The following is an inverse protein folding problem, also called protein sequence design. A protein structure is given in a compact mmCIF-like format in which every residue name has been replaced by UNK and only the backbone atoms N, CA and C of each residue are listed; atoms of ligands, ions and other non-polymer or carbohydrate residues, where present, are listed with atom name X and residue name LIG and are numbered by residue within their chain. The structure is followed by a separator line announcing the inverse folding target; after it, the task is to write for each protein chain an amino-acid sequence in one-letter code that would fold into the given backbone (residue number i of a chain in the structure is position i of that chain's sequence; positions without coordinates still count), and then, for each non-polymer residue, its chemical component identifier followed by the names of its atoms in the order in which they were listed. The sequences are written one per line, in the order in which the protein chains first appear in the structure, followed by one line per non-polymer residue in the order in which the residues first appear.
data_IF_657453062476
#
_entry.id   IF_657453062476
#
_cell.length_a   1.000
_cell.length_b   1.000
_cell.length_c   1.000
_cell.angle_alpha   90.00
_cell.angle_beta   90.00
_cell.angle_gamma   90.00
#
_symmetry.space_group_name_H-M   'P 1'
#
loop_
_entity.id
_entity.type
_entity.pdbx_description
1 polymer ?
#
# COMPACT_ATOMS: atom_id res chain seq x y z
N UNK A 1 -24.70 -6.73 -25.23
CA UNK A 1 -23.56 -7.62 -23.51
C UNK A 1 -22.35 -7.35 -24.11
N UNK A 2 -21.77 -8.45 -25.06
CA UNK A 2 -20.62 -8.55 -25.57
C UNK A 2 -19.51 -7.63 -25.80
N UNK A 3 -19.90 -6.03 -26.22
CA UNK A 3 -19.25 -4.77 -26.99
C UNK A 3 -19.05 -4.47 -25.98
N UNK A 4 -19.85 -4.00 -24.72
CA UNK A 4 -19.61 -3.64 -23.35
C UNK A 4 -18.70 -4.22 -22.09
N UNK A 5 -18.92 -5.21 -22.34
CA UNK A 5 -17.93 -6.26 -22.06
C UNK A 5 -16.45 -6.10 -22.00
N UNK A 6 -16.01 -5.76 -23.56
CA UNK A 6 -15.08 -5.82 -23.74
C UNK A 6 -14.38 -4.52 -23.84
N UNK A 7 -15.35 -3.75 -24.20
CA UNK A 7 -14.93 -1.79 -23.32
C UNK A 7 -14.80 -1.94 -22.11
N UNK A 8 -15.22 -2.58 -21.15
CA UNK A 8 -14.65 -2.10 -19.44
C UNK A 8 -13.21 -3.17 -19.54
N UNK A 9 -13.09 -4.38 -19.82
CA UNK A 9 -11.99 -4.85 -19.37
C UNK A 9 -10.90 -4.08 -20.12
N UNK A 10 -11.33 -4.11 -21.69
CA UNK A 10 -9.68 -3.02 -22.48
C UNK A 10 -9.57 -1.92 -21.23
N UNK A 11 -10.47 -0.72 -20.94
CA UNK A 11 -10.89 0.02 -20.31
C UNK A 11 -9.51 -0.06 -18.65
N UNK A 12 -9.76 -1.17 -18.37
CA UNK A 12 -9.33 -1.23 -16.69
C UNK A 12 -7.96 -2.17 -17.26
N UNK A 13 -7.59 -2.69 -18.30
CA UNK A 13 -6.52 -3.00 -18.82
C UNK A 13 -5.42 -1.66 -19.11
N UNK A 14 -5.84 -0.75 -19.51
CA UNK A 14 -5.57 0.65 -19.92
C UNK A 14 -5.11 1.65 -19.05
N UNK A 15 -5.82 1.47 -17.98
CA UNK A 15 -5.65 2.18 -16.75
C UNK A 15 -4.48 1.31 -16.04
N UNK A 16 -4.71 0.24 -15.54
CA UNK A 16 -3.29 -0.33 -15.30
C UNK A 16 -2.02 -0.29 -15.55
N UNK A 17 -2.05 -0.20 -17.22
CA UNK A 17 -0.82 -0.25 -17.86
C UNK A 17 -0.47 1.67 -17.89
N UNK A 18 -1.09 2.56 -17.71
CA UNK A 18 -0.59 3.64 -16.99
C UNK A 18 -0.27 3.79 -15.78
N UNK A 19 -1.05 3.22 -15.02
CA UNK A 19 -0.96 3.22 -13.55
C UNK A 19 0.53 2.52 -13.47
N UNK A 20 1.26 1.72 -13.71
CA UNK A 20 2.27 0.84 -13.78
C UNK A 20 3.78 1.68 -13.83
N UNK A 21 3.38 3.10 -14.08
CA UNK A 21 4.46 3.95 -14.74
C UNK A 21 5.56 4.51 -13.27
N UNK A 22 4.90 4.44 -12.23
CA UNK A 22 5.65 4.55 -11.31
C UNK A 22 5.26 4.39 -9.72
N UNK A 23 6.37 3.22 -9.45
CA UNK A 23 6.55 2.61 -8.36
C UNK A 23 6.89 3.00 -7.04
N UNK A 24 6.43 2.82 -5.90
CA UNK A 24 7.33 3.45 -4.26
C UNK A 24 8.31 2.23 -4.16
N UNK A 25 8.90 3.16 -3.90
CA UNK A 25 10.30 2.27 -3.65
C UNK A 25 10.96 3.31 -2.48
N UNK A 26 11.76 2.59 -1.72
CA UNK A 26 12.75 3.23 -0.58
C UNK A 26 13.83 4.26 -1.03
N UNK A 27 14.58 4.50 -2.02
CA UNK A 27 14.97 5.16 -3.00
C UNK A 27 13.81 6.05 -3.44
N UNK A 28 13.57 7.19 -3.28
CA UNK A 28 12.51 7.94 -3.84
C UNK A 28 13.19 9.17 -4.87
N UNK A 29 13.09 9.12 -5.99
CA UNK A 29 13.95 10.07 -6.67
C UNK A 29 12.88 11.21 -7.27
N UNK A 30 13.16 12.05 -7.33
CA UNK A 30 12.53 13.90 -7.66
C UNK A 30 13.27 13.75 -9.17
N UNK A 31 12.37 13.74 -10.19
CA UNK A 31 12.57 14.54 -11.38
C UNK A 31 11.24 15.67 -12.03
N UNK A 32 12.23 17.11 -11.38
CA UNK A 32 11.65 18.15 -11.73
C UNK A 32 10.16 18.72 -11.07
N UNK A 33 10.45 18.10 -9.90
CA UNK A 33 8.69 18.17 -9.22
C UNK A 33 8.59 19.60 -8.70
N UNK A 34 7.27 20.30 -9.26
CA UNK A 34 7.23 21.32 -8.34
C UNK A 34 6.22 21.15 -7.41
N UNK A 35 6.37 22.68 -7.06
CA UNK A 35 5.71 23.08 -5.45
C UNK A 35 4.52 23.11 -5.08
N UNK A 36 3.46 22.86 -4.68
CA UNK A 36 2.12 23.31 -4.87
C UNK A 36 1.80 24.04 -3.11
N UNK A 37 1.09 25.30 -3.39
CA UNK A 37 1.04 26.14 -2.67
C UNK A 37 0.13 25.66 -1.22
N UNK A 38 -0.01 26.13 -0.34
CA UNK A 38 -1.13 25.57 0.75
C UNK A 38 -0.69 26.46 2.16
N UNK A 39 -1.82 27.33 2.28
CA UNK A 39 -1.87 28.46 3.21
C UNK A 39 -0.54 29.74 2.90
N UNK A 40 0.03 30.09 3.59
CA UNK A 40 1.17 30.86 3.04
C UNK A 40 2.85 30.27 2.82
N UNK A 41 2.51 28.81 2.51
CA UNK A 41 3.70 28.39 2.05
C UNK A 41 3.59 27.72 0.47
N UNK A 42 4.45 26.79 0.44
CA UNK A 42 4.59 26.21 -0.65
C UNK A 42 5.50 24.79 -0.11
N UNK A 43 5.42 23.44 -0.86
CA UNK A 43 5.12 22.36 -0.34
C UNK A 43 5.32 21.24 -1.50
N UNK A 44 6.09 20.78 -1.57
CA UNK A 44 6.15 19.06 -1.80
C UNK A 44 6.83 18.00 -0.96
N UNK A 45 6.11 16.88 -1.16
CA UNK A 45 5.91 15.80 -0.16
C UNK A 45 7.27 15.11 -1.09
N UNK A 46 8.31 14.75 0.31
CA UNK A 46 9.61 14.17 -0.88
C UNK A 46 9.43 12.80 -0.64
N UNK A 47 8.95 12.09 0.25
CA UNK A 47 8.59 10.57 0.47
C UNK A 47 8.04 10.28 2.36
N UNK A 48 7.19 9.39 2.43
CA UNK A 48 6.98 8.98 3.38
C UNK A 48 7.49 7.31 3.82
N UNK A 49 8.15 6.54 4.89
CA UNK A 49 8.20 5.01 5.13
C UNK A 49 8.37 4.67 6.58
N UNK A 50 7.96 4.07 6.49
CA UNK A 50 8.39 3.51 8.10
C UNK A 50 10.05 2.88 8.58
N UNK A 51 10.58 3.56 9.30
CA UNK A 51 11.95 3.58 9.64
C UNK A 51 11.93 2.49 11.56
N UNK A 52 12.91 1.87 11.40
CA UNK A 52 13.27 0.80 12.89
C UNK A 52 14.06 2.05 13.46
N UNK A 53 14.30 2.07 14.51
CA UNK A 53 15.36 2.50 15.07
C UNK A 53 16.62 1.50 15.03
N UNK A 54 18.04 2.63 14.90
CA UNK A 54 19.28 1.98 14.81
C UNK A 54 19.92 1.03 15.87
N UNK A 55 19.95 -0.29 15.52
CA UNK A 55 20.45 -0.97 16.98
C UNK A 55 22.22 -1.01 17.11
N UNK A 56 22.40 -0.36 17.85
CA UNK A 56 23.91 -0.27 18.53
C UNK A 56 24.67 -1.28 18.75
N UNK A 57 23.62 -2.84 19.08
CA UNK A 57 24.59 -3.68 19.03
C UNK A 57 25.26 -4.53 18.04
N UNK A 58 24.36 -3.76 17.14
CA UNK A 58 24.71 -4.91 15.50
C UNK A 58 25.39 -4.54 14.66
N UNK A 59 25.36 -3.32 14.61
CA UNK A 59 26.21 -2.51 14.35
C UNK A 59 25.36 -1.59 12.56
N UNK A 60 23.84 -2.28 12.80
CA UNK A 60 23.21 -1.81 12.35
C UNK A 60 22.23 -0.82 12.03
N UNK A 61 22.88 0.27 11.26
CA UNK A 61 21.90 1.66 11.31
C UNK A 61 20.93 2.14 10.09
N UNK A 62 19.55 2.48 10.76
CA UNK A 62 18.80 3.57 10.00
C UNK A 62 19.19 4.63 9.68
N UNK A 63 19.09 4.81 8.61
CA UNK A 63 19.25 6.43 8.02
C UNK A 63 18.12 6.81 6.94
N UNK A 64 18.03 8.30 6.31
CA UNK A 64 17.84 8.82 5.85
C UNK A 64 18.93 9.42 5.06
N UNK A 65 19.02 9.27 3.98
CA UNK A 65 20.11 9.91 3.51
C UNK A 65 20.11 10.89 1.73
N UNK A 66 20.47 12.26 1.87
CA UNK A 66 20.17 12.69 0.67
C UNK A 66 21.16 13.12 -0.43
N UNK A 67 20.85 12.64 -1.39
CA UNK A 67 21.97 12.45 -2.46
C UNK A 67 21.90 13.09 -3.53
N UNK A 68 22.46 14.56 -3.71
CA UNK A 68 22.61 15.19 -4.67
C UNK A 68 21.52 15.63 -4.76
N UNK A 69 20.59 16.60 -3.97
CA UNK A 69 19.83 17.09 -4.28
C UNK A 69 19.56 18.78 -4.91
N UNK A 70 19.31 19.21 -5.66
CA UNK A 70 19.32 20.24 -6.57
C UNK A 70 17.85 20.81 -6.63
N UNK A 71 18.01 22.64 -6.37
CA UNK A 71 16.62 22.81 -5.95
C UNK A 71 16.67 24.07 -7.20
N UNK A 72 15.83 24.12 -8.28
CA UNK A 72 16.05 25.13 -9.71
C UNK A 72 14.71 26.25 -9.72
N UNK A 73 15.28 27.31 -9.06
CA UNK A 73 14.31 28.35 -9.38
C UNK A 73 14.18 28.90 -10.89
N UNK A 74 13.23 29.91 -10.82
CA UNK A 74 13.33 30.55 -12.24
C UNK A 74 13.96 31.50 -12.40
N UNK A 75 14.47 32.02 -13.63
CA UNK A 75 15.16 32.83 -13.96
C UNK A 75 14.45 34.19 -13.91
N UNK A 76 13.72 34.31 -13.44
CA UNK A 76 12.64 35.55 -13.33
C UNK A 76 12.76 35.74 -11.52
N UNK A 77 12.39 34.82 -11.11
CA UNK A 77 13.08 34.71 -9.35
C UNK A 77 14.59 35.17 -9.40
N UNK A 78 15.43 34.18 -9.81
CA UNK A 78 17.01 34.70 -9.62
C UNK A 78 17.82 36.56 -10.28
N UNK A 79 16.55 36.75 -11.43
CA UNK A 79 17.20 37.75 -11.50
C UNK A 79 17.17 39.50 -10.99
N UNK A 80 15.94 39.38 -9.89
CA UNK A 80 15.48 40.07 -8.75
C UNK A 80 16.50 40.08 -8.02
N UNK A 81 17.52 39.11 -7.29
CA UNK A 81 18.76 39.45 -6.46
C UNK A 81 19.82 40.02 -7.66
N UNK A 82 20.95 40.41 -6.40
CA UNK A 82 21.85 40.92 -7.01
C UNK A 82 23.00 39.88 -6.67
N UNK A 83 24.09 40.47 -7.57
CA UNK A 83 25.29 38.80 -7.94
C UNK A 83 25.88 38.68 -6.66
N UNK A 84 26.17 39.88 -6.03
CA UNK A 84 27.27 39.46 -4.40
C UNK A 84 26.21 39.02 -2.89
N UNK A 85 24.63 38.85 -3.40
CA UNK A 85 24.21 38.68 -1.89
C UNK A 85 23.91 37.20 -1.50
N UNK A 86 24.12 36.77 -0.21
CA UNK A 86 24.58 35.54 -0.14
C UNK A 86 22.58 35.12 0.38
N UNK A 87 22.52 33.95 0.32
CA UNK A 87 21.35 33.57 0.89
C UNK A 87 20.14 34.24 0.34
N UNK A 88 19.95 34.10 -0.91
CA UNK A 88 19.02 34.65 -1.53
C UNK A 88 17.69 33.65 -1.92
N UNK A 89 17.22 33.27 -0.50
CA UNK A 89 15.53 32.60 -0.57
C UNK A 89 16.31 31.15 0.03
N UNK A 90 15.63 30.70 0.94
CA UNK A 90 15.21 29.53 1.72
C UNK A 90 14.71 28.60 1.52
N UNK A 91 14.59 27.11 1.23
CA UNK A 91 14.42 26.04 1.22
C UNK A 91 14.58 24.59 2.65
N UNK A 92 13.55 24.83 3.25
CA UNK A 92 13.65 23.85 3.87
C UNK A 92 13.12 22.37 3.92
N UNK A 93 14.16 21.20 4.31
CA UNK A 93 13.89 19.92 4.36
C UNK A 93 13.29 20.01 5.90
N UNK A 94 12.41 19.16 5.77
CA UNK A 94 11.46 18.73 7.06
C UNK A 94 11.22 17.58 7.54
N UNK A 95 12.13 16.67 8.23
CA UNK A 95 11.96 14.67 8.55
C UNK A 95 11.09 14.97 9.88
N UNK A 96 9.59 14.72 9.77
CA UNK A 96 8.71 14.27 11.00
C UNK A 96 8.09 13.46 11.11
N UNK A 97 8.21 12.49 12.29
CA UNK A 97 7.26 11.45 12.96
C UNK A 97 5.93 12.10 12.49
N UNK A 98 5.06 11.03 12.28
CA UNK A 98 3.67 10.74 11.98
C UNK A 98 2.70 11.18 13.24
N UNK A 99 3.90 11.14 14.71
CA UNK A 99 2.99 11.72 15.50
C UNK A 99 2.75 13.11 16.19
N UNK A 100 4.34 13.48 15.34
CA UNK A 100 4.42 15.12 15.80
C UNK A 100 4.49 16.24 14.09
N UNK A 101 2.85 15.52 13.62
CA UNK A 101 2.62 16.18 12.38
C UNK A 101 2.06 17.10 13.00
N UNK A 102 1.83 17.55 13.80
CA UNK A 102 0.92 18.54 14.32
C UNK A 102 2.28 19.91 15.12
N UNK A 103 3.07 19.31 15.20
CA UNK A 103 4.10 20.40 15.43
C UNK A 103 4.44 21.32 14.66
N UNK A 104 4.11 20.93 13.20
CA UNK A 104 4.32 22.05 11.89
C UNK A 104 3.44 22.69 11.11
N UNK A 105 4.02 24.28 11.46
CA UNK A 105 2.50 25.39 11.21
C UNK A 105 2.33 25.99 12.88
N UNK A 106 1.85 27.07 12.31
CA UNK A 106 1.11 28.13 14.00
C UNK A 106 0.17 27.68 14.37
N UNK A 107 -0.57 26.12 14.55
CA UNK A 107 -2.10 25.78 14.88
C UNK A 107 -1.65 26.31 16.90
N UNK A 108 -0.41 25.75 16.71
CA UNK A 108 -0.05 25.75 18.53
C UNK A 108 0.47 27.38 19.08
N UNK A 109 -0.01 28.17 18.14
CA UNK A 109 -0.24 30.35 18.18
C UNK A 109 -1.29 30.22 17.53
N UNK A 110 -2.66 29.65 17.66
CA UNK A 110 -3.70 29.97 16.90
C UNK A 110 -3.53 30.39 15.75
N UNK A 111 -3.09 30.08 14.71
CA UNK A 111 -2.71 30.53 13.64
C UNK A 111 -2.65 29.29 12.29
N UNK A 112 -3.71 29.84 11.28
CA UNK A 112 -3.08 28.68 10.25
C UNK A 112 -1.83 28.84 9.04
N UNK A 113 -1.00 30.00 10.00
CA UNK A 113 0.21 30.01 8.93
C UNK A 113 0.88 28.90 9.23
N UNK A 114 1.67 28.57 7.98
CA UNK A 114 3.01 27.31 8.26
C UNK A 114 4.04 28.11 8.18
N UNK A 115 4.23 29.35 7.78
CA UNK A 115 5.38 29.97 7.47
C UNK A 115 4.83 31.35 8.50
N UNK A 116 6.60 31.43 9.31
CA UNK A 116 6.57 32.46 10.41
C UNK A 116 6.30 34.03 9.77
N UNK A 117 5.49 34.46 10.34
CA UNK A 117 4.73 35.92 9.90
C UNK A 117 5.49 37.21 10.47
N UNK A 118 5.94 38.25 9.89
CA UNK A 118 6.11 39.24 10.82
C UNK A 118 5.52 39.69 12.12
N UNK A 119 4.39 39.51 12.52
CA UNK A 119 4.04 39.44 13.69
C UNK A 119 4.27 38.31 14.96
N UNK A 120 4.63 36.95 14.27
CA UNK A 120 4.69 36.33 15.17
C UNK A 120 6.58 36.15 15.40
N UNK A 121 7.29 37.16 14.49
CA UNK A 121 8.77 37.72 14.95
C UNK A 121 8.96 38.10 16.20
N UNK A 122 8.24 38.95 15.99
CA UNK A 122 7.98 40.32 16.49
C UNK A 122 7.74 39.64 18.51
N UNK A 123 6.84 38.80 18.30
CA UNK A 123 6.63 37.62 19.70
C UNK A 123 7.59 36.75 20.02
N UNK A 124 8.82 36.47 19.22
CA UNK A 124 9.72 36.45 19.61
C UNK A 124 9.54 34.40 19.63
N UNK A 125 8.64 34.17 18.40
CA UNK A 125 8.08 32.62 18.34
C UNK A 125 8.85 32.25 17.54
N UNK A 126 9.51 32.61 16.34
CA UNK A 126 9.68 32.05 15.14
C UNK A 126 10.31 32.99 14.34
N UNK A 127 11.42 32.81 13.83
CA UNK A 127 11.68 33.77 12.45
C UNK A 127 11.55 33.79 11.19
N UNK A 128 10.90 35.42 10.68
CA UNK A 128 10.66 35.45 9.46
C UNK A 128 11.41 34.50 8.50
N UNK A 129 10.30 34.47 7.58
CA UNK A 129 10.64 33.29 6.49
C UNK A 129 10.91 32.11 7.10
N UNK A 130 11.12 31.67 7.84
CA UNK A 130 11.07 29.62 8.41
C UNK A 130 10.02 29.38 8.70
N UNK A 131 9.66 28.47 8.50
CA UNK A 131 8.98 27.40 8.59
C UNK A 131 8.60 26.93 10.23
N UNK A 132 7.18 27.49 11.06
CA UNK A 132 7.01 27.44 11.95
C UNK A 132 7.37 25.69 12.23
N UNK A 133 8.30 25.75 13.81
CA UNK A 133 8.36 23.91 14.03
C UNK A 133 8.15 24.45 15.60
N UNK A 134 7.20 23.66 15.93
CA UNK A 134 7.24 23.47 17.62
C UNK A 134 8.30 22.30 17.94
N UNK A 135 9.30 22.97 19.15
CA UNK A 135 10.35 22.11 19.45
C UNK A 135 9.60 20.88 20.46
N UNK A 136 10.10 19.58 20.59
CA UNK A 136 9.62 18.96 21.26
C UNK A 136 10.29 18.63 22.69
N UNK A 137 9.86 18.72 23.61
CA UNK A 137 10.90 18.94 25.01
C UNK A 137 11.37 17.84 25.74
N UNK A 138 10.64 16.42 25.32
CA UNK A 138 11.53 14.92 25.51
C UNK A 138 12.14 14.60 23.95
N UNK A 139 12.42 15.30 22.50
CA UNK A 139 14.09 15.34 22.12
C UNK A 139 13.69 16.48 21.10
N UNK A 140 14.72 17.29 21.69
CA UNK A 140 15.24 18.98 20.98
C UNK A 140 15.33 18.90 19.94
N UNK A 141 15.86 17.45 19.13
CA UNK A 141 16.65 17.09 17.78
C UNK A 141 15.39 17.46 16.21
N UNK A 142 14.39 16.74 17.30
CA UNK A 142 12.92 16.82 16.23
C UNK A 142 12.01 17.31 16.38
N UNK A 143 11.27 17.83 14.87
CA UNK A 143 11.42 17.37 13.67
C UNK A 143 12.97 18.10 13.43
N UNK A 144 13.18 17.32 12.84
CA UNK A 144 15.01 17.25 12.08
C UNK A 144 14.59 18.87 10.90
N UNK A 145 14.62 19.33 10.99
CA UNK A 145 15.14 21.02 9.92
C UNK A 145 16.11 20.94 8.98
N UNK A 146 16.32 20.99 7.78
CA UNK A 146 17.92 21.14 6.91
C UNK A 146 17.50 22.44 6.28
N UNK A 147 18.36 23.52 6.36
CA UNK A 147 17.71 24.83 5.55
C UNK A 147 19.37 24.67 4.40
N UNK A 148 18.83 24.98 2.79
CA UNK A 148 19.14 25.29 2.05
C UNK A 148 19.15 26.47 1.54
N UNK A 149 20.19 27.26 0.98
CA UNK A 149 19.98 28.92 1.10
C UNK A 149 20.75 29.03 -0.49
N UNK A 150 19.82 29.99 -1.71
CA UNK A 150 20.71 30.25 -3.08
C UNK A 150 21.34 31.24 -2.73
N UNK A 151 22.22 31.50 -3.32
CA UNK A 151 23.59 32.40 -3.76
C UNK A 151 23.39 33.51 -4.68
N UNK A 152 23.59 34.73 -4.54
CA UNK A 152 23.35 35.34 -5.85
C UNK A 152 22.33 35.57 -6.82
N UNK A 153 22.70 35.15 -7.92
CA UNK A 153 21.54 35.04 -9.26
C UNK A 153 21.28 33.60 -9.94
N UNK A 154 22.28 32.86 -8.65
CA UNK A 154 22.50 31.05 -9.11
C UNK A 154 20.91 30.41 -9.17
N UNK A 155 20.88 29.95 -10.77
CA UNK A 155 19.42 30.07 -10.80
C UNK A 155 18.96 28.46 -10.00
N UNK A 156 20.41 27.52 -9.62
CA UNK A 156 20.47 26.34 -9.19
C UNK A 156 21.01 26.21 -8.02
N UNK A 157 20.90 25.77 -6.47
CA UNK A 157 21.26 25.58 -5.38
C UNK A 157 21.39 23.94 -4.60
N UNK A 158 22.41 23.68 -4.57
CA UNK A 158 22.75 21.83 -4.56
C UNK A 158 22.46 21.88 -2.58
N UNK A 159 21.47 21.34 -2.00
CA UNK A 159 21.47 20.90 -1.00
C UNK A 159 22.66 19.92 -0.22
N UNK A 160 23.37 20.13 1.04
CA UNK A 160 24.33 19.46 1.55
C UNK A 160 24.16 18.04 1.57
N UNK A 161 24.49 16.77 1.47
CA UNK A 161 24.95 15.19 1.22
C UNK A 161 25.11 15.62 2.85
N UNK A 162 24.00 15.29 3.57
CA UNK A 162 24.14 14.37 5.13
C UNK A 162 23.43 13.17 5.49
N UNK A 163 23.36 12.40 6.36
CA UNK A 163 22.81 11.28 6.68
C UNK A 163 22.20 11.34 8.01
N UNK A 164 21.15 11.33 8.25
CA UNK A 164 20.28 11.73 9.34
C UNK A 164 20.18 10.02 10.03
N UNK A 165 20.74 10.01 11.00
CA UNK A 165 20.30 8.48 12.32
C UNK A 165 18.90 8.36 12.35
N UNK A 166 18.41 7.39 12.17
CA UNK A 166 16.96 7.09 13.16
C UNK A 166 16.95 6.49 14.58
N UNK A 167 17.11 6.87 15.50
CA UNK A 167 17.00 6.40 16.75
C UNK A 167 15.70 5.86 17.51
N UNK A 168 14.35 6.52 16.96
CA UNK A 168 13.27 5.76 17.32
C UNK A 168 12.27 5.23 15.94
N UNK A 169 12.17 4.22 16.37
CA UNK A 169 11.05 3.49 15.58
C UNK A 169 9.60 3.96 15.04
N UNK A 170 9.56 4.99 13.76
CA UNK A 170 8.24 5.07 13.46
C UNK A 170 7.91 5.97 12.07
N UNK A 171 6.75 5.85 11.73
CA UNK A 171 6.43 6.17 10.18
C UNK A 171 7.23 8.08 10.08
N UNK A 172 7.98 8.15 9.54
CA UNK A 172 8.82 9.33 8.97
C UNK A 172 8.35 9.98 7.66
N UNK A 173 7.77 11.45 7.47
CA UNK A 173 7.59 12.01 6.36
C UNK A 173 8.88 13.04 6.44
N UNK A 174 8.95 13.35 4.85
CA UNK A 174 10.18 13.68 4.25
C UNK A 174 9.44 15.24 3.66
N UNK A 175 9.41 16.44 4.05
CA UNK A 175 8.85 17.41 3.39
C UNK A 175 9.71 18.90 2.62
N UNK A 176 9.62 19.21 1.57
CA UNK A 176 10.57 20.29 0.93
C UNK A 176 9.29 21.19 0.97
N UNK A 177 9.67 22.52 1.45
CA UNK A 177 8.86 23.35 1.81
C UNK A 177 10.02 24.98 2.03
N UNK A 178 9.02 25.93 1.03
CA UNK A 178 9.50 27.50 1.81
C UNK A 178 8.48 28.71 1.71
N UNK A 179 9.21 29.25 2.51
CA UNK A 179 8.11 30.50 2.55
C UNK A 179 8.58 31.78 1.75
N UNK A 180 9.15 31.92 0.78
CA UNK A 180 9.23 33.14 0.07
C UNK A 180 8.64 33.17 -1.26
N UNK A 181 7.62 34.07 -1.28
CA UNK A 181 6.55 34.54 -2.93
C UNK A 181 7.43 34.18 -4.00
N UNK A 182 9.03 34.66 -3.94
CA UNK A 182 9.99 34.76 -4.92
C UNK A 182 10.15 34.05 -5.18
N UNK A 183 10.27 32.71 -4.88
CA UNK A 183 10.63 31.17 -5.53
C UNK A 183 9.42 30.46 -5.76
N UNK A 184 8.24 31.02 -6.42
CA UNK A 184 7.56 30.32 -6.79
C UNK A 184 7.66 29.59 -8.55
N UNK A 185 7.28 28.51 -8.73
CA UNK A 185 7.87 27.66 -9.77
C UNK A 185 9.22 27.34 -9.45
N UNK A 186 9.57 26.87 -7.93
CA UNK A 186 10.66 25.93 -7.92
C UNK A 186 10.05 24.93 -8.51
N UNK A 187 11.85 23.99 -8.41
CA UNK A 187 11.60 22.50 -9.21
C UNK A 187 12.51 21.90 -8.37
N UNK A 188 12.30 20.35 -7.91
CA UNK A 188 13.26 20.00 -7.19
C UNK A 188 13.91 18.63 -8.13
N UNK A 189 14.92 18.13 -7.77
CA UNK A 189 15.45 17.12 -8.72
C UNK A 189 16.57 16.63 -7.79
N UNK A 190 16.94 15.39 -8.06
CA UNK A 190 17.69 14.29 -6.71
C UNK A 190 16.87 13.09 -6.42
N UNK A 191 17.59 12.55 -5.31
CA UNK A 191 17.20 11.28 -4.51
C UNK A 191 17.23 11.57 -3.18
N UNK A 192 15.99 10.86 -2.44
CA UNK A 192 16.77 10.67 -0.97
C UNK A 192 16.59 9.18 -0.54
N UNK A 193 17.01 8.44 0.01
CA UNK A 193 17.70 6.58 0.29
C UNK A 193 17.09 6.61 1.93
N UNK A 194 16.76 5.71 1.79
CA UNK A 194 15.64 5.75 3.22
C UNK A 194 16.26 4.29 3.43
N UNK A 195 16.89 3.71 4.52
CA UNK A 195 17.35 2.41 4.87
C UNK A 195 17.14 1.81 6.34
N UNK A 196 16.66 0.42 6.60
CA UNK A 196 16.28 0.33 7.90
C UNK A 196 17.64 -1.06 8.18
N UNK A 197 17.42 -1.64 9.08
CA UNK A 197 18.96 -1.92 10.17
C UNK A 197 19.11 -3.35 9.12
N UNK A 198 17.62 -4.29 9.18
CA UNK A 198 18.20 -5.63 8.22
C UNK A 198 17.90 -4.85 6.61
N UNK A 199 18.58 -3.81 6.23
CA UNK A 199 18.31 -3.58 4.40
C UNK A 199 16.65 -1.96 3.89
N UNK A 200 16.74 -2.47 2.73
CA UNK A 200 15.88 -0.87 2.14
C UNK A 200 14.48 -1.44 2.06
N UNK A 201 14.20 -2.52 2.71
CA UNK A 201 12.81 -2.77 2.91
C UNK A 201 11.87 -1.89 4.04
N UNK A 202 11.02 -1.17 3.53
CA UNK A 202 9.97 -0.17 4.62
C UNK A 202 9.68 -1.49 5.94
N UNK A 203 9.39 -0.43 6.92
CA UNK A 203 9.65 -1.10 8.17
C UNK A 203 8.04 -1.55 8.52
N UNK A 204 6.65 -0.84 7.51
CA UNK A 204 5.64 -1.35 7.13
C UNK A 204 5.44 -2.36 6.44
N UNK A 205 6.65 -2.71 5.69
CA UNK A 205 6.56 -3.86 4.54
C UNK A 205 7.48 -5.06 5.13
N UNK A 206 7.93 -4.34 6.01
CA UNK A 206 9.19 -5.79 6.50
C UNK A 206 8.66 -7.37 7.35
N UNK A 207 7.42 -7.65 8.29
CA UNK A 207 6.93 -8.33 8.34
C UNK A 207 6.49 -9.03 7.42
N UNK A 208 6.20 -8.82 6.17
CA UNK A 208 5.68 -9.51 5.01
C UNK A 208 6.38 -10.54 4.52
N UNK A 209 7.77 -10.09 3.88
CA UNK A 209 8.89 -10.79 3.79
C UNK A 209 8.76 -11.76 4.11
N UNK A 210 8.66 -12.36 5.59
CA UNK A 210 8.72 -13.74 6.92
C UNK A 210 7.31 -14.28 6.19
N UNK A 211 6.32 -13.48 6.40
CA UNK A 211 4.96 -14.65 6.07
C UNK A 211 5.14 -14.82 4.85
N UNK A 212 5.55 -14.08 3.53
CA UNK A 212 5.67 -14.72 2.20
C UNK A 212 6.73 -16.24 2.40
N UNK A 213 7.76 -16.18 3.12
CA UNK A 213 8.53 -17.22 3.17
C UNK A 213 8.21 -18.23 4.02
N UNK A 214 7.54 -17.86 5.18
CA UNK A 214 7.10 -19.17 5.59
C UNK A 214 6.05 -19.92 5.11
N UNK A 215 4.72 -19.17 4.44
CA UNK A 215 3.63 -19.46 3.47
C UNK A 215 4.72 -20.26 2.31
N UNK A 216 5.69 -20.02 1.78
CA UNK A 216 6.16 -20.35 0.51
C UNK A 216 6.42 -22.01 1.02
N UNK A 217 6.75 -22.04 2.01
CA UNK A 217 7.39 -23.52 3.04
C UNK A 217 6.52 -24.17 2.87
N UNK A 218 5.24 -23.16 3.80
CA UNK A 218 4.22 -24.35 4.37
C UNK A 218 3.33 -24.85 2.81
N UNK A 219 3.24 -23.89 1.83
CA UNK A 219 2.68 -24.59 0.29
C UNK A 219 3.71 -25.81 -0.01
N UNK A 220 4.82 -25.71 -0.12
CA UNK A 220 5.79 -26.58 -0.62
C UNK A 220 5.57 -27.97 0.18
N UNK A 221 5.87 -27.77 1.33
CA UNK A 221 4.89 -28.69 2.42
C UNK A 221 4.00 -29.46 1.99
N UNK A 222 2.63 -28.70 1.84
CA UNK A 222 1.16 -29.29 1.82
C UNK A 222 1.60 -30.04 0.02
N UNK A 223 2.06 -29.24 -0.90
CA UNK A 223 2.67 -29.37 -2.32
C UNK A 223 3.02 -30.90 -2.50
N UNK A 224 4.01 -31.17 -1.90
CA UNK A 224 5.12 -32.45 -1.59
C UNK A 224 3.76 -33.54 -0.57
N UNK A 225 3.08 -33.42 0.48
CA UNK A 225 2.39 -34.40 0.87
C UNK A 225 1.00 -34.43 -0.44
N UNK A 226 0.60 -33.66 -0.92
CA UNK A 226 -0.55 -33.51 -1.84
C UNK A 226 0.03 -34.50 -3.07
N UNK A 227 1.19 -34.33 -3.37
CA UNK A 227 2.04 -35.06 -5.17
C UNK A 227 2.11 -36.71 -4.36
N UNK A 228 2.66 -37.05 -2.87
CA UNK A 228 2.67 -38.10 -2.86
C UNK A 228 1.43 -38.91 -2.90
N UNK A 229 0.61 -38.12 -2.20
CA UNK A 229 -0.90 -38.72 -1.94
C UNK A 229 -1.54 -38.91 -3.48
N UNK A 230 -1.52 -38.15 -4.52
CA UNK A 230 -2.15 -38.19 -6.16
C UNK A 230 -1.37 -39.46 -6.33
N UNK A 231 0.35 -39.36 -6.70
CA UNK A 231 1.06 -40.52 -7.01
C UNK A 231 0.44 -42.04 -6.66
N UNK A 232 0.36 -41.96 -5.25
CA UNK A 232 -0.41 -43.49 -4.37
C UNK A 232 -1.76 -43.82 -4.61
N UNK A 233 -2.60 -42.78 -5.32
CA UNK A 233 -4.06 -42.96 -5.77
C UNK A 233 -3.96 -42.58 -7.15
N UNK A 234 -3.43 -42.92 -7.80
CA UNK A 234 -3.45 -42.57 -9.45
C UNK A 234 -4.00 -43.19 -10.20
N UNK A 235 -4.39 -44.36 -9.78
CA UNK A 235 -5.56 -45.50 -10.32
C UNK A 235 -7.04 -44.89 -10.36
N UNK A 236 -7.01 -44.27 -9.41
CA UNK A 236 -8.75 -43.55 -8.75
C UNK A 236 -8.83 -41.73 -8.97
N UNK A 237 -7.97 -41.00 -9.75
CA UNK A 237 -7.81 -40.04 -9.73
C UNK A 237 -9.23 -39.20 -10.44
N UNK A 238 -10.16 -38.92 -9.81
CA UNK A 238 -11.19 -37.95 -10.72
C UNK A 238 -10.73 -36.26 -10.85
N UNK A 239 -11.30 -35.82 -11.71
CA UNK A 239 -10.95 -34.58 -12.66
C UNK A 239 -10.61 -33.47 -11.67
N UNK A 240 -11.48 -33.60 -10.37
CA UNK A 240 -11.34 -32.79 -9.35
C UNK A 240 -9.72 -32.18 -8.75
N UNK A 241 -9.58 -33.27 -8.85
CA UNK A 241 -8.23 -33.42 -8.07
C UNK A 241 -7.12 -33.15 -9.02
N UNK A 242 -7.20 -33.14 -10.39
CA UNK A 242 -6.07 -32.58 -11.30
C UNK A 242 -6.43 -31.07 -11.18
N UNK A 243 -7.59 -30.34 -10.84
CA UNK A 243 -7.97 -28.78 -10.14
C UNK A 243 -6.98 -28.73 -9.12
N UNK A 244 -6.89 -29.31 -7.96
CA UNK A 244 -6.99 -29.04 -6.83
C UNK A 244 -5.61 -28.94 -7.41
N UNK A 245 -4.88 -29.62 -7.66
CA UNK A 245 -3.31 -29.55 -7.95
C UNK A 245 -2.91 -28.54 -8.64
N UNK A 246 -3.38 -27.65 -9.57
CA UNK A 246 -2.94 -26.81 -10.30
C UNK A 246 -3.33 -25.55 -9.57
N UNK A 247 -4.43 -25.54 -8.57
CA UNK A 247 -4.68 -24.29 -7.47
C UNK A 247 -3.17 -24.16 -6.49
N UNK A 248 -3.20 -25.48 -6.17
CA UNK A 248 -2.00 -25.86 -4.81
C UNK A 248 -0.57 -25.30 -5.58
N UNK A 249 -0.40 -25.55 -7.35
CA UNK A 249 0.50 -25.20 -7.71
C UNK A 249 0.76 -23.78 -7.84
N UNK A 250 -0.30 -23.15 -8.24
CA UNK A 250 -0.36 -21.48 -8.37
C UNK A 250 -0.09 -21.12 -7.19
N UNK A 251 -0.79 -21.36 -6.05
CA UNK A 251 -0.27 -20.74 -4.74
C UNK A 251 0.98 -20.94 -4.08
N UNK A 252 2.22 -22.16 -4.66
CA UNK A 252 3.40 -22.20 -4.38
C UNK A 252 4.28 -21.46 -5.46
N UNK A 253 3.54 -20.79 -6.93
CA UNK A 253 3.94 -20.21 -7.50
C UNK A 253 4.23 -18.29 -6.88
N UNK A 254 2.66 -17.93 -6.50
CA UNK A 254 2.49 -17.19 -6.02
C UNK A 254 3.07 -16.53 -4.85
N UNK A 255 2.87 -17.30 -3.59
CA UNK A 255 4.41 -17.06 -2.64
C UNK A 255 5.24 -17.25 -2.81
N UNK A 256 6.44 -17.86 -3.55
CA UNK A 256 7.53 -17.89 -4.12
C UNK A 256 7.89 -16.42 -4.52
N UNK A 257 6.95 -16.22 -5.65
CA UNK A 257 7.42 -14.84 -6.49
C UNK A 257 6.96 -13.29 -5.04
N UNK A 258 5.89 -13.16 -4.59
CA UNK A 258 5.89 -12.28 -3.64
C UNK A 258 7.02 -12.61 -2.72
N UNK A 259 7.73 -13.82 -2.30
CA UNK A 259 9.13 -13.76 -1.47
C UNK A 259 9.60 -12.79 -2.33
N UNK A 260 9.99 -13.28 -3.30
CA UNK A 260 11.26 -12.64 -4.05
C UNK A 260 11.51 -11.24 -4.43
N UNK A 261 10.22 -10.66 -4.86
CA UNK A 261 9.84 -9.31 -4.96
C UNK A 261 10.46 -8.89 -3.47
N UNK A 262 9.72 -8.85 -2.29
CA UNK A 262 10.07 -8.65 -1.05
C UNK A 262 11.53 -8.76 -0.94
N UNK A 263 11.99 -9.78 -1.20
CA UNK A 263 14.21 -9.98 -0.81
C UNK A 263 14.62 -9.36 -1.71
N UNK A 264 14.55 -9.34 -3.23
CA UNK A 264 14.84 -8.06 -4.12
C UNK A 264 14.90 -6.31 -3.72
N UNK A 265 13.77 -6.59 -3.31
CA UNK A 265 13.46 -5.02 -2.78
C UNK A 265 14.13 -4.87 -1.74
N UNK A 266 14.26 -5.74 -0.48
CA UNK A 266 15.33 -5.67 0.45
C UNK A 266 16.72 -5.04 -0.16
N UNK A 267 17.07 -6.10 -1.11
CA UNK A 267 18.92 -5.58 -1.28
C UNK A 267 18.60 -4.19 -2.51
N UNK A 268 18.19 -4.01 -3.24
CA UNK A 268 18.22 -2.67 -4.30
C UNK A 268 17.90 -1.42 -3.87
N UNK A 269 16.17 -1.49 -2.84
CA UNK A 269 16.17 -0.81 -2.61
C UNK A 269 14.85 0.47 -3.68
N UNK A 270 14.87 -0.56 -4.45
CA UNK A 270 13.88 -0.44 -5.36
C UNK A 270 12.58 -1.53 -5.79
N UNK A 271 11.40 -1.51 -6.18
CA UNK A 271 10.53 -2.23 -6.29
C UNK A 271 11.00 -2.82 -8.32
N UNK A 272 11.54 -4.37 -8.21
CA UNK A 272 11.54 -4.94 -9.47
C UNK A 272 10.52 -5.06 -10.47
N UNK A 273 10.18 -4.02 -11.69
CA UNK A 273 8.65 -3.69 -12.27
C UNK A 273 8.26 -5.35 -12.56
N UNK A 274 9.51 -5.98 -13.40
CA UNK A 274 9.63 -7.62 -13.67
C UNK A 274 8.71 -8.53 -12.84
N UNK A 275 9.23 -8.35 -11.30
CA UNK A 275 8.89 -9.51 -10.54
C UNK A 275 7.66 -9.36 -10.02
N UNK A 276 7.55 -7.84 -9.52
CA UNK A 276 6.02 -7.27 -9.44
C UNK A 276 4.93 -8.02 -10.26
N UNK A 277 5.57 -7.55 -11.47
CA UNK A 277 4.15 -7.89 -12.47
C UNK A 277 4.16 -9.66 -12.52
N UNK A 278 5.05 -10.66 -12.28
CA UNK A 278 4.68 -11.84 -12.15
C UNK A 278 4.39 -12.47 -10.45
N UNK A 279 4.47 -11.68 -9.74
CA UNK A 279 3.85 -12.01 -8.70
C UNK A 279 1.80 -11.43 -8.44
N UNK A 280 1.81 -10.18 -9.30
CA UNK A 280 0.35 -10.07 -9.05
C UNK A 280 -0.10 -10.63 -10.22
N UNK A 281 0.28 -11.23 -11.01
CA UNK A 281 -0.41 -12.27 -12.36
C UNK A 281 -0.88 -13.50 -11.40
N UNK A 282 -0.20 -14.04 -10.73
CA UNK A 282 0.25 -15.31 -10.30
C UNK A 282 -1.20 -15.31 -9.37
N UNK A 283 -0.81 -14.17 -8.29
CA UNK A 283 -2.16 -14.27 -7.22
C UNK A 283 -3.50 -13.61 -8.12
N UNK A 284 -3.45 -13.01 -9.03
CA UNK A 284 -5.06 -12.77 -9.70
C UNK A 284 -5.53 -13.73 -11.05
N UNK A 285 -4.69 -14.77 -11.43
CA UNK A 285 -4.88 -16.16 -11.99
C UNK A 285 -5.28 -16.85 -10.79
N UNK A 286 -4.51 -16.81 -9.74
CA UNK A 286 -4.58 -17.91 -8.22
C UNK A 286 -6.91 -17.49 -7.80
N UNK A 287 -6.81 -16.37 -8.00
CA UNK A 287 -8.16 -16.04 -6.94
C UNK A 287 -8.78 -16.31 -8.20
N UNK A 288 -8.86 -16.49 -10.28
CA UNK A 288 -9.72 -16.35 -10.61
C UNK A 288 -10.09 -17.48 -11.00
N UNK A 289 -8.84 -18.68 -11.15
CA UNK A 289 -9.09 -20.29 -11.24
C UNK A 289 -9.87 -20.72 -9.92
N UNK A 290 -9.56 -20.15 -8.64
CA UNK A 290 -10.02 -21.01 -7.15
C UNK A 290 -11.51 -20.71 -7.43
N UNK A 291 -12.12 -19.36 -7.57
CA UNK A 291 -13.47 -19.00 -7.36
C UNK A 291 -14.17 -19.32 -8.86
N UNK A 292 -13.79 -19.71 -10.09
CA UNK A 292 -14.17 -20.27 -11.43
C UNK A 292 -14.47 -22.09 -10.63
N UNK A 293 -13.20 -22.65 -10.00
CA UNK A 293 -13.53 -24.29 -9.82
C UNK A 293 -14.44 -24.66 -8.56
N UNK A 294 -14.59 -23.32 -7.59
CA UNK A 294 -15.56 -23.54 -7.08
C UNK A 294 -17.15 -23.22 -7.19
N UNK A 295 -17.10 -22.61 -8.30
CA UNK A 295 -18.27 -22.46 -9.06
C UNK A 295 -18.87 -23.51 -10.04
N UNK A 296 -17.76 -24.00 -10.43
CA UNK A 296 -18.13 -25.22 -11.45
C UNK A 296 -18.58 -26.35 -10.80
N UNK A 297 -17.61 -26.31 -9.43
CA UNK A 297 -18.08 -27.79 -8.22
C UNK A 297 -19.30 -27.58 -7.65
N UNK A 298 -19.70 -26.66 -7.54
CA UNK A 298 -20.88 -26.50 -7.07
C UNK A 298 -22.10 -26.11 -8.09
N UNK A 299 -22.00 -25.97 -9.30
CA UNK A 299 -22.66 -26.62 -10.58
C UNK A 299 -22.69 -27.93 -10.42
N UNK A 300 -22.09 -28.86 -10.13
CA UNK A 300 -21.90 -30.36 -9.73
C UNK A 300 -21.32 -31.16 -10.79
N UNK A 301 -20.20 -29.78 -12.31
CA UNK A 301 -19.11 -30.37 -12.90
C UNK A 301 -18.64 -32.24 -12.57
N UNK A 302 -18.23 -32.66 -13.27
CA UNK A 302 -17.06 -33.43 -12.83
C UNK A 302 -17.72 -34.90 -11.95
N UNK A 303 -18.92 -34.55 -11.13
CA UNK A 303 -19.71 -35.18 -10.63
C UNK A 303 -20.76 -35.50 -10.46
N UNK A 304 -21.69 -34.59 -11.06
CA UNK A 304 -23.19 -34.92 -11.27
C UNK A 304 -23.33 -34.51 -12.27
N UNK A 305 -23.21 -34.03 -13.33
CA UNK A 305 -22.75 -33.23 -14.90
C UNK A 305 -21.91 -33.71 -15.74
N UNK A 306 -21.76 -34.67 -16.74
CA UNK A 306 -20.53 -34.67 -17.54
C UNK A 306 -19.90 -33.38 -18.46
N UNK A 307 -21.05 -32.51 -18.37
CA UNK A 307 -20.96 -31.50 -19.47
C UNK A 307 -21.76 -30.14 -19.06
N UNK A 308 -21.06 -29.01 -18.76
CA UNK A 308 -21.78 -27.63 -18.63
C UNK A 308 -22.25 -27.84 -19.88
N UNK A 309 -23.78 -27.09 -20.52
CA UNK A 309 -24.31 -26.68 -22.12
C UNK A 309 -23.44 -25.37 -22.07
N UNK A 310 -24.65 -24.48 -23.56
CA UNK A 310 -24.14 -22.89 -23.27
C UNK A 310 -24.00 -22.44 -22.18
N UNK A 311 -24.04 -21.90 -20.54
CA UNK A 311 -23.51 -21.83 -19.71
C UNK A 311 -21.81 -21.61 -19.65
N UNK A 312 -21.12 -22.20 -20.01
CA UNK A 312 -20.08 -22.56 -20.28
C UNK A 312 -19.14 -21.09 -20.13
N UNK A 313 -20.17 -20.84 -21.44
CA UNK A 313 -19.36 -19.24 -22.01
C UNK A 313 -19.39 -17.97 -21.28
N UNK A 314 -20.52 -18.05 -20.81
CA UNK A 314 -21.35 -17.35 -19.21
C UNK A 314 -20.22 -16.97 -18.52
N UNK A 315 -20.32 -18.40 -18.00
CA UNK A 315 -18.95 -18.19 -16.63
C UNK A 315 -17.61 -18.07 -17.29
N UNK A 316 -17.36 -18.47 -18.29
CA UNK A 316 -15.62 -17.79 -18.58
C UNK A 316 -15.59 -16.52 -19.18
N UNK A 317 -16.75 -15.86 -19.61
CA UNK A 317 -16.47 -14.78 -19.77
C UNK A 317 -16.94 -13.72 -18.33
N UNK A 318 -17.47 -14.52 -17.50
CA UNK A 318 -17.58 -13.41 -15.97
C UNK A 318 -16.09 -13.99 -15.79
N UNK A 319 -15.69 -15.15 -15.54
CA UNK A 319 -13.76 -15.30 -15.10
C UNK A 319 -13.06 -14.49 -15.77
N UNK A 320 -13.44 -14.74 -17.08
CA UNK A 320 -12.26 -13.60 -17.75
C UNK A 320 -12.48 -11.95 -17.22
N UNK A 321 -13.38 -11.32 -17.33
CA UNK A 321 -13.54 -9.98 -16.55
C UNK A 321 -13.08 -9.36 -14.92
N UNK A 322 -13.35 -10.62 -14.38
CA UNK A 322 -12.72 -10.84 -12.98
C UNK A 322 -10.97 -10.80 -13.06
N UNK A 323 -10.60 -11.87 -13.83
CA UNK A 323 -9.28 -11.44 -13.76
C UNK A 323 -8.66 -10.33 -13.95
N UNK A 324 -9.41 -9.55 -15.40
CA UNK A 324 -8.84 -8.58 -15.85
C UNK A 324 -8.91 -7.43 -14.60
N UNK A 325 -10.46 -7.42 -14.27
CA UNK A 325 -10.37 -6.61 -12.96
C UNK A 325 -9.55 -6.63 -12.00
N UNK A 326 -9.61 -7.82 -11.46
CA UNK A 326 -8.48 -8.25 -10.01
C UNK A 326 -6.74 -7.67 -10.46
N UNK A 327 -6.77 -8.02 -11.53
CA UNK A 327 -5.27 -7.71 -11.88
C UNK A 327 -4.61 -6.54 -12.40
N UNK A 328 -6.35 -5.65 -12.58
CA UNK A 328 -5.77 -3.92 -12.72
C UNK A 328 -5.89 -3.53 -11.16
N UNK A 329 -6.48 -3.89 -10.42
CA UNK A 329 -6.64 -3.74 -9.21
C UNK A 329 -5.48 -4.01 -8.38
N UNK A 330 -4.57 -5.15 -8.51
CA UNK A 330 -3.49 -5.30 -7.74
C UNK A 330 -2.69 -4.64 -8.38
N UNK A 331 -2.12 -4.64 -9.69
CA UNK A 331 -0.84 -3.63 -10.62
C UNK A 331 -1.03 -1.73 -9.72
N UNK A 332 -2.41 -1.10 -9.70
CA UNK A 332 -2.19 -0.41 -9.39
C UNK A 332 -2.11 -0.01 -7.60
N UNK A 333 -2.44 -0.93 -7.19
CA UNK A 333 -1.94 -1.08 -5.24
C UNK A 333 -0.75 -1.01 -5.13
N UNK A 334 -0.30 -2.28 -6.29
CA UNK A 334 1.25 -2.68 -5.99
C UNK A 334 2.65 -1.47 -6.78
N UNK A 335 2.23 -1.25 -7.89
CA UNK A 335 2.85 -0.44 -8.73
C UNK A 335 2.28 1.36 -9.27
N UNK A 336 1.65 1.63 -8.18
CA UNK A 336 0.55 2.69 -8.66
C UNK A 336 0.92 4.03 -8.05
N UNK A 337 1.32 5.32 -8.31
CA UNK A 337 2.64 6.13 -7.79
C UNK A 337 1.15 6.73 -7.23
N UNK A 338 1.46 7.83 -6.12
CA UNK A 338 0.69 8.87 -5.20
C UNK A 338 0.82 10.08 -5.59
N UNK A 339 1.72 10.35 -7.11
CA UNK A 339 1.50 11.78 -7.43
C UNK A 339 0.10 12.22 -8.02
N UNK A 340 -0.68 12.55 -7.64
CA UNK A 340 -2.10 13.45 -7.56
C UNK A 340 -3.19 12.67 -8.03
N UNK A 341 -3.47 11.40 -9.01
CA UNK A 341 -4.41 10.75 -9.40
C UNK A 341 -4.94 10.04 -8.33
N UNK A 342 -5.55 10.54 -7.11
CA UNK A 342 -6.73 10.18 -6.03
C UNK A 342 -7.02 8.77 -5.67
N UNK A 343 -7.44 8.59 -4.14
CA UNK A 343 -7.96 7.56 -3.86
C UNK A 343 -9.59 7.17 -4.32
N UNK A 344 -9.86 7.76 -5.54
CA UNK A 344 -10.80 7.96 -6.38
C UNK A 344 -10.31 6.59 -7.08
N UNK A 345 -9.36 6.66 -8.07
CA UNK A 345 -8.60 5.70 -8.47
C UNK A 345 -8.91 4.46 -8.53
N UNK A 346 -8.16 3.94 -7.06
CA UNK A 346 -8.42 3.22 -6.25
C UNK A 346 -9.71 2.66 -5.84
N UNK A 347 -10.60 3.61 -5.33
CA UNK A 347 -11.97 3.02 -5.08
C UNK A 347 -12.75 2.80 -6.21
N UNK A 348 -12.71 3.32 -7.61
CA UNK A 348 -13.65 3.06 -8.54
C UNK A 348 -13.24 1.43 -9.21
N UNK A 349 -11.79 1.14 -8.59
CA UNK A 349 -11.14 -0.28 -9.34
C UNK A 349 -11.66 -1.54 -8.05
N UNK A 350 -11.77 -1.07 -7.01
CA UNK A 350 -12.27 -1.75 -5.76
C UNK A 350 -13.61 -1.69 -6.03
N UNK A 351 -14.33 -1.62 -6.18
CA UNK A 351 -15.91 -1.23 -6.43
C UNK A 351 -16.22 -2.45 -7.54
N UNK A 352 -15.94 -2.50 -8.50
CA UNK A 352 -16.15 -3.29 -9.68
C UNK A 352 -15.86 -4.91 -9.43
N UNK A 353 -14.58 -5.04 -8.47
CA UNK A 353 -14.24 -6.57 -8.47
C UNK A 353 -14.99 -6.74 -6.86
N UNK A 354 -15.26 -6.03 -5.60
CA UNK A 354 -16.30 -6.44 -5.09
C UNK A 354 -17.71 -6.73 -5.41
N UNK A 355 -18.22 -5.97 -6.30
CA UNK A 355 -19.64 -6.97 -6.86
C UNK A 355 -19.21 -8.00 -7.71
N UNK A 356 -18.14 -7.90 -8.37
CA UNK A 356 -17.84 -9.49 -9.11
C UNK A 356 -18.26 -10.30 -7.52
N UNK A 357 -17.40 -10.24 -6.54
CA UNK A 357 -17.13 -11.15 -5.79
C UNK A 357 -18.16 -11.72 -4.86
N UNK A 358 -18.94 -10.39 -4.61
CA UNK A 358 -20.45 -10.85 -4.40
C UNK A 358 -21.40 -11.53 -5.16
N UNK A 359 -21.24 -11.52 -6.44
CA UNK A 359 -21.61 -12.16 -7.41
C UNK A 359 -21.48 -13.58 -7.68
N UNK A 360 -20.20 -13.47 -7.86
CA UNK A 360 -19.68 -15.45 -7.90
C UNK A 360 -20.39 -15.86 -6.04
N UNK A 361 -20.12 -15.27 -5.30
CA UNK A 361 -20.75 -15.83 -3.51
C UNK A 361 -21.87 -16.35 -4.22
N UNK A 362 -22.82 -15.25 -4.24
CA UNK A 362 -24.16 -15.58 -4.54
C UNK A 362 -24.71 -17.00 -5.45
N UNK A 363 -24.31 -16.75 -6.53
CA UNK A 363 -24.01 -17.83 -7.75
C UNK A 363 -23.81 -19.34 -7.20
N UNK A 364 -22.55 -19.26 -6.17
CA UNK A 364 -22.03 -20.73 -5.69
C UNK A 364 -22.98 -21.02 -5.33
N UNK A 365 -23.48 -20.27 -3.91
CA UNK A 365 -24.69 -20.74 -3.32
C UNK A 365 -25.67 -21.40 -3.78
N UNK A 366 -26.58 -20.32 -4.73
CA UNK A 366 -27.46 -21.12 -5.43
C UNK A 366 -27.51 -21.86 -6.59
N UNK A 367 -25.92 -22.29 -6.86
CA UNK A 367 -25.92 -23.25 -7.43
C UNK A 367 -25.61 -24.47 -7.11
N UNK A 368 -25.13 -24.68 -5.76
CA UNK A 368 -24.92 -25.70 -4.97
C UNK A 368 -26.36 -25.58 -3.97
N UNK A 369 -27.12 -24.81 -3.73
CA UNK A 369 -28.76 -25.26 -3.40
C UNK A 369 -29.44 -26.07 -4.26
N UNK A 370 -29.55 -25.51 -5.16
CA UNK A 370 -29.72 -26.24 -6.68
C UNK A 370 -29.60 -27.76 -7.36
N UNK A 371 -27.99 -27.45 -6.82
CA UNK A 371 -27.68 -29.00 -7.02
C UNK A 371 -28.42 -30.46 -5.86
N UNK A 372 -28.06 -29.48 -4.46
CA UNK A 372 -28.07 -30.58 -2.89
C UNK A 372 -29.62 -30.52 -3.38
N UNK A 373 -31.13 -30.13 -3.62
CA UNK A 373 -32.06 -30.26 -4.06
C UNK A 373 -32.65 -31.43 -4.84
N UNK A 374 -31.73 -31.66 -6.01
CA UNK A 374 -31.26 -32.36 -7.31
C UNK A 374 -30.98 -33.91 -6.64
N UNK A 375 -29.97 -33.86 -5.76
CA UNK A 375 -29.53 -35.13 -5.14
C UNK A 375 -30.57 -35.65 -3.97
N UNK A 376 -30.75 -35.19 -3.42
CA UNK A 376 -32.09 -35.21 -2.63
C UNK A 376 -33.01 -36.22 -3.40
N UNK A 377 -33.89 -35.39 -4.19
CA UNK A 377 -34.96 -36.24 -5.41
C UNK A 377 -34.45 -37.29 -5.74
N UNK A 378 -33.03 -37.65 -5.87
CA UNK A 378 -32.53 -38.42 -6.64
C UNK A 378 -32.08 -39.41 -6.05
N UNK A 379 -32.43 -39.10 -4.54
CA UNK A 379 -31.75 -40.47 -3.64
C UNK A 379 -30.45 -40.91 -3.42
N UNK A 380 -29.49 -39.97 -3.88
CA UNK A 380 -28.16 -40.59 -4.15
C UNK A 380 -27.11 -40.53 -3.36
N UNK A 381 -27.28 -40.90 -1.84
CA UNK A 381 -26.78 -41.11 -0.60
C UNK A 381 -25.38 -40.59 -0.33
N UNK A 382 -24.51 -41.25 -1.25
CA UNK A 382 -22.99 -40.71 -1.23
C UNK A 382 -22.30 -39.36 -1.73
N UNK A 383 -23.23 -39.02 -2.80
CA UNK A 383 -22.91 -37.45 -3.73
C UNK A 383 -23.59 -36.60 -2.43
N UNK A 384 -24.83 -36.73 -2.27
CA UNK A 384 -25.64 -35.55 -0.88
C UNK A 384 -24.35 -35.71 -0.01
N UNK A 385 -23.73 -37.04 0.36
CA UNK A 385 -23.05 -36.95 1.94
C UNK A 385 -21.73 -35.59 1.63
N UNK A 386 -20.99 -36.09 0.39
CA UNK A 386 -19.86 -35.13 -0.04
C UNK A 386 -20.56 -33.85 -0.15
N UNK A 387 -21.62 -33.35 -0.76
CA UNK A 387 -22.23 -31.81 -1.01
C UNK A 387 -22.38 -31.31 0.38
N UNK A 388 -23.02 -31.98 0.99
CA UNK A 388 -23.61 -31.65 2.33
C UNK A 388 -22.16 -31.45 3.53
N UNK A 389 -21.13 -32.02 3.29
CA UNK A 389 -19.58 -31.68 3.70
C UNK A 389 -19.16 -30.03 2.95
N UNK A 390 -18.93 -30.40 1.55
CA UNK A 390 -18.50 -28.90 1.27
C UNK A 390 -19.42 -28.10 1.77
N UNK A 391 -20.99 -28.08 1.89
CA UNK A 391 -21.19 -27.11 1.91
C UNK A 391 -20.90 -26.61 3.82
N UNK A 392 -20.71 -27.34 4.38
CA UNK A 392 -20.47 -27.36 5.70
C UNK A 392 -18.99 -26.35 6.04
N UNK A 393 -17.92 -26.89 5.03
CA UNK A 393 -16.50 -26.60 4.66
C UNK A 393 -16.94 -25.16 4.28
N UNK A 394 -17.71 -25.00 3.35
CA UNK A 394 -17.87 -23.52 2.92
C UNK A 394 -18.93 -22.29 3.72
N UNK A 395 -19.41 -22.68 5.10
CA UNK A 395 -20.24 -22.18 5.67
C UNK A 395 -18.96 -21.38 7.21
N UNK A 396 -18.09 -22.53 7.28
CA UNK A 396 -17.44 -22.08 8.19
C UNK A 396 -16.28 -21.06 7.89
N UNK A 397 -15.75 -21.50 6.59
CA UNK A 397 -14.95 -20.79 5.79
C UNK A 397 -15.35 -18.86 6.03
N UNK A 398 -16.76 -18.94 5.63
CA UNK A 398 -17.40 -17.82 5.24
C UNK A 398 -17.61 -17.12 6.98
N UNK A 399 -17.81 -17.85 7.85
CA UNK A 399 -18.11 -17.62 9.27
C UNK A 399 -16.48 -17.06 9.92
N UNK A 400 -15.47 -17.69 9.75
CA UNK A 400 -14.22 -17.59 9.85
C UNK A 400 -13.56 -16.03 9.47
N UNK A 401 -13.80 -15.88 7.96
CA UNK A 401 -13.63 -14.86 7.23
C UNK A 401 -14.75 -13.60 7.74
N UNK A 402 -15.64 -13.96 8.08
CA UNK A 402 -16.75 -12.45 8.93
C UNK A 402 -15.82 -12.10 9.89
N UNK A 403 -15.48 -13.31 11.21
CA UNK A 403 -15.16 -13.29 12.56
C UNK A 403 -13.25 -12.28 12.29
N UNK A 404 -12.71 -12.64 11.43
CA UNK A 404 -11.54 -11.87 10.83
C UNK A 404 -11.80 -10.77 10.49
N UNK A 405 -12.72 -10.33 9.84
CA UNK A 405 -12.70 -9.13 9.36
C UNK A 405 -13.04 -8.02 10.41
N UNK A 406 -14.62 -8.79 11.69
CA UNK A 406 -14.50 -7.66 12.78
C UNK A 406 -13.39 -7.84 13.62
N UNK A 407 -12.82 -8.88 13.61
CA UNK A 407 -11.43 -8.64 14.23
C UNK A 407 -10.44 -7.32 14.11
N UNK A 408 -10.49 -7.56 12.84
CA UNK A 408 -9.73 -6.04 12.05
C UNK A 408 -9.96 -4.49 12.48
N UNK A 409 -11.51 -4.90 12.04
CA UNK A 409 -12.69 -3.40 12.20
C UNK A 409 -12.06 -3.24 13.79
N UNK A 410 -11.96 -3.97 14.39
CA UNK A 410 -12.18 -3.71 16.18
C UNK A 410 -11.20 -2.99 16.40
N UNK A 411 -9.48 -3.64 16.10
CA UNK A 411 -8.54 -3.66 16.14
C UNK A 411 -8.35 -1.99 15.86
N UNK A 412 -8.82 -1.72 13.96
CA UNK A 412 -8.71 -0.47 13.66
C UNK A 412 -9.28 0.57 14.38
N UNK A 413 -10.57 0.33 14.76
CA UNK A 413 -11.14 1.23 15.80
C UNK A 413 -10.53 1.31 16.95
N UNK A 414 -10.13 0.29 17.82
CA UNK A 414 -9.28 0.57 18.73
C UNK A 414 -7.87 1.37 18.71
N UNK A 415 -7.62 0.96 17.61
CA UNK A 415 -6.02 2.54 17.59
C UNK A 415 -6.54 3.41 16.91
N UNK A 416 -7.62 3.64 16.63
CA UNK A 416 -8.12 5.10 16.02
C UNK A 416 -8.34 5.85 17.39
N UNK A 417 -8.96 4.81 17.99
CA UNK A 417 -9.24 5.94 19.81
C UNK A 417 -8.08 6.40 20.10
N UNK A 418 -6.84 5.61 20.07
CA UNK A 418 -5.55 5.99 20.31
C UNK A 418 -4.68 7.02 19.55
N UNK A 419 -5.55 6.93 18.56
CA UNK A 419 -4.58 8.00 18.11
C UNK A 419 -5.55 8.92 17.36
N UNK A 420 -6.67 9.39 17.65
CA UNK A 420 -7.75 10.16 17.25
C UNK A 420 -8.68 10.50 16.28
N UNK A 421 -9.33 11.21 15.67
CA UNK A 421 -9.64 10.88 13.91
C UNK A 421 -8.59 11.77 13.05
N UNK A 422 -8.18 11.20 12.60
CA UNK A 422 -7.05 11.94 11.52
C UNK A 422 -7.99 11.92 10.12
N UNK A 423 -8.94 13.27 10.08
CA UNK A 423 -9.14 13.92 9.15
C UNK A 423 -8.67 14.17 7.82
N UNK A 424 -8.33 13.68 6.76
CA UNK A 424 -7.36 14.01 5.77
C UNK A 424 -7.58 15.18 4.98
N UNK A 425 -8.50 15.47 4.86
CA UNK A 425 -9.02 16.80 4.23
C UNK A 425 -9.21 17.95 5.14
N UNK A 426 -9.14 18.46 5.87
CA UNK A 426 -10.01 19.75 7.11
C UNK A 426 -8.66 19.64 8.01
N UNK A 427 -7.43 21.04 7.74
CA UNK A 427 -7.40 21.71 8.75
C UNK A 427 -7.97 22.94 8.03
N UNK A 428 -9.05 23.04 8.90
CA UNK A 428 -9.67 24.58 9.32
C UNK A 428 -10.67 24.20 11.08
N UNK A 429 -11.28 25.08 11.49
CA UNK A 429 -10.58 25.31 12.84
C UNK A 429 -11.56 24.94 13.97
N UNK A 430 -11.65 24.82 15.15
CA UNK A 430 -12.83 24.70 16.45
C UNK A 430 -12.41 23.21 17.02
N UNK A 431 -11.42 23.52 18.29
CA UNK A 431 -12.26 23.21 19.57
C UNK A 431 -12.73 22.11 19.87
N UNK A 432 -11.51 21.11 20.39
CA UNK A 432 -12.72 20.38 21.56
C UNK A 432 -11.11 19.84 22.14
N UNK A 433 -10.98 19.98 24.00
CA UNK A 433 -9.74 19.29 24.66
C UNK A 433 -9.75 18.05 24.33
N UNK A 434 -8.52 17.93 24.50
CA UNK A 434 -8.15 16.58 24.99
C UNK A 434 -6.92 16.78 26.39
N UNK A 435 -7.63 16.32 27.59
CA UNK A 435 -6.96 16.11 29.12
C UNK A 435 -5.82 14.90 28.39
N UNK A 436 -4.75 14.52 28.82
CA UNK A 436 -3.66 13.71 28.87
C UNK A 436 -3.88 12.72 29.67
N UNK A 437 -4.56 11.50 29.21
CA UNK A 437 -4.23 10.36 30.43
C UNK A 437 -3.18 9.23 29.75
N UNK A 438 -2.05 10.00 30.71
CA UNK A 438 -0.77 9.13 30.51
C UNK A 438 -0.59 7.61 30.84
N UNK A 439 -0.82 6.33 29.92
CA UNK A 439 -0.71 4.90 30.49
C UNK A 439 0.14 4.41 29.36
N UNK A 440 1.95 4.65 30.15
CA UNK A 440 2.75 3.54 29.50
C UNK A 440 2.11 2.10 28.81
N UNK A 441 1.88 1.80 27.78
CA UNK A 441 1.48 0.75 27.21
C UNK A 441 3.19 0.42 26.19
N UNK A 442 3.88 0.03 26.68
CA UNK A 442 5.39 -0.56 25.49
C UNK A 442 4.05 -1.89 24.42
N UNK A 443 3.69 -0.98 23.08
CA UNK A 443 3.14 -1.80 22.11
C UNK A 443 3.33 -1.45 20.68
N UNK A 444 4.78 -2.08 19.89
CA UNK A 444 4.83 -2.00 18.80
C UNK A 444 3.85 -1.14 18.06
N UNK A 445 4.34 -0.31 17.48
CA UNK A 445 3.50 0.73 16.31
C UNK A 445 4.08 0.09 15.33
N UNK A 446 2.75 -0.88 14.85
CA UNK A 446 2.67 -2.01 13.50
C UNK A 446 1.13 -0.84 13.03
N UNK A 447 1.74 0.25 12.19
CA UNK A 447 0.70 1.13 12.16
C UNK A 447 0.60 0.59 10.61
N UNK A 448 -0.31 0.20 10.02
CA UNK A 448 -1.03 -0.08 8.88
C UNK A 448 -0.51 -1.41 8.23
N UNK A 449 -1.19 -2.42 8.49
CA UNK A 449 -1.22 -3.92 7.57
C UNK A 449 -1.67 -2.88 6.21
N UNK A 450 -0.88 -3.22 5.26
CA UNK A 450 -1.44 -2.63 3.94
C UNK A 450 -3.04 -3.88 3.60
N UNK A 451 -3.44 -2.93 2.80
CA UNK A 451 -4.68 -4.44 2.46
C UNK A 451 -4.25 -5.54 1.52
N UNK A 452 -2.85 -5.49 1.33
CA UNK A 452 -2.88 -6.78 1.09
C UNK A 452 -2.53 -7.88 1.98
N UNK A 453 -3.08 -7.52 3.17
CA UNK A 453 -3.27 -8.65 4.07
C UNK A 453 -4.41 -8.49 4.71
N UNK A 454 -5.44 -7.80 3.34
CA UNK A 454 -6.84 -9.01 3.57
C UNK A 454 -6.26 -10.26 3.75
N UNK A 455 -6.42 -11.45 4.99
CA UNK A 455 -6.59 -12.63 4.86
C UNK A 455 -8.01 -12.73 3.55
N UNK A 456 -8.05 -13.00 2.63
CA UNK A 456 -8.93 -12.80 1.68
C UNK A 456 -10.32 -13.79 2.07
N UNK A 457 -11.24 -13.00 2.28
CA UNK A 457 -12.20 -14.03 3.20
C UNK A 457 -12.48 -14.63 1.81
N UNK A 458 -12.19 -15.06 0.98
CA UNK A 458 -12.00 -15.91 -0.66
C UNK A 458 -10.65 -17.27 -0.17
N UNK A 459 -10.18 -17.46 0.63
CA UNK A 459 -9.90 -18.58 0.93
C UNK A 459 -10.56 -19.82 0.55
N UNK A 460 -10.96 -19.97 -0.49
CA UNK A 460 -10.96 -20.68 -0.69
C UNK A 460 -10.72 -21.34 -2.19
#
# INVERSE_FOLDING_TARGET
MRRATLSLALGLSLIALLAARGADASIHEYAGGGFAPRANSFFFHGGSEGLYASDLLSNSSSFIRFDSIVFRRTLESASRHEEMQQKTGLVEAIIVEIQDRDKIGGSYLHSDAICCTPELDKEKSCRVGEVIIRPNPENPDWPKRIQTFFDGKNEETTMVTQIVSINKTGMYYLYFMFCDPQLKGLKVTGRTVWRNPQGYLPGKMAPMMTFYGVMSLAYLALGLLWFIQFVRCWKDILQLHYHITTVIALGMCEMAFWYFEYANFNSTGTRPIGITLWAVTFTAVKKTVSRFLLLVVSMGYGVVLPTLGGITSRVAALGFIYFVASEALELVENLGNINDFSGKTRLFLVLPVAVLDATFIIWIFSSLSRTLEKLQLRRSMAKLELYRKFTNSLAVSVLISIAWIGYEVSFINSKVHLCGPCNVDTIKPLESNCEANERRSTSQVLCHFPSSISIDPTLF
#
